data_IF_716864455425
#
_entry.id   IF_716864455425
#
_cell.length_a   1.000
_cell.length_b   1.000
_cell.length_c   1.000
_cell.angle_alpha   90.00
_cell.angle_beta   90.00
_cell.angle_gamma   90.00
#
_symmetry.space_group_name_H-M   'P 1'
#
loop_
_entity.id
_entity.type
_entity.pdbx_description
1 polymer ?
#
# COMPACT_ATOMS: atom_id res chain seq x y z
N UNK A 1 -7.29 -10.18 7.25
CA UNK A 1 -8.21 -9.07 6.14
C UNK A 1 -7.40 -8.09 6.24
N UNK A 2 -7.25 -7.39 7.12
CA UNK A 2 -7.31 -5.87 7.46
C UNK A 2 -5.91 -5.44 6.87
N UNK A 3 -4.71 -5.91 6.51
CA UNK A 3 -3.75 -5.42 6.07
C UNK A 3 -3.74 -6.22 4.48
N UNK A 4 -4.87 -6.48 3.64
CA UNK A 4 -4.83 -6.05 3.01
C UNK A 4 -3.91 -7.67 1.60
N UNK A 5 -3.47 -8.14 2.61
CA UNK A 5 -3.18 -10.05 1.79
C UNK A 5 -3.62 -10.45 1.35
N UNK A 6 -2.97 -11.05 0.17
CA UNK A 6 -3.55 -12.49 -0.40
C UNK A 6 -3.65 -13.68 0.84
N UNK A 7 -5.06 -14.44 0.41
CA UNK A 7 -6.28 -13.82 -0.82
C UNK A 7 -7.09 -12.95 -0.43
N UNK A 8 -7.02 -12.57 0.56
CA UNK A 8 -8.23 -11.77 1.06
C UNK A 8 -7.84 -10.03 0.77
N UNK A 9 -7.49 -9.88 -0.13
CA UNK A 9 -6.99 -8.67 -0.71
C UNK A 9 -8.01 -7.81 -1.45
N UNK A 10 -9.02 -8.19 -2.16
CA UNK A 10 -9.97 -7.77 -3.28
C UNK A 10 -10.87 -6.25 -2.44
N UNK A 11 -10.75 -6.66 -1.26
CA UNK A 11 -11.91 -5.46 -1.05
C UNK A 11 -10.73 -4.12 -0.94
N UNK A 12 -9.49 -4.14 -0.61
CA UNK A 12 -8.67 -2.92 -0.45
C UNK A 12 -8.52 -2.43 -2.29
N UNK A 13 -8.95 -2.48 -3.37
CA UNK A 13 -8.63 -1.93 -4.44
C UNK A 13 -10.13 -1.07 -4.70
N UNK A 14 -10.86 -1.97 -4.48
CA UNK A 14 -12.47 -1.68 -4.20
C UNK A 14 -12.72 -0.22 -3.70
N UNK A 15 -11.77 -0.96 -2.07
CA UNK A 15 -12.37 0.45 -1.25
C UNK A 15 -12.01 1.88 -1.44
N UNK A 16 -10.48 1.77 -1.72
CA UNK A 16 -9.95 3.45 -2.32
C UNK A 16 -10.53 3.55 -3.59
N UNK A 17 -11.16 2.99 -4.50
CA UNK A 17 -12.03 3.53 -6.00
C UNK A 17 -12.56 4.34 -5.27
N UNK A 18 -13.69 3.83 -4.64
CA UNK A 18 -14.96 4.29 -4.03
C UNK A 18 -14.97 5.95 -2.93
N UNK A 19 -13.46 5.64 -2.29
CA UNK A 19 -13.63 6.36 -0.91
C UNK A 19 -13.08 7.74 -1.74
N UNK A 20 -13.65 8.67 -0.69
CA UNK A 20 -12.64 10.04 -1.03
C UNK A 20 -11.65 10.05 -0.42
N UNK A 21 -11.02 10.82 -1.19
CA UNK A 21 -9.25 11.64 -1.01
C UNK A 21 -8.96 11.03 0.75
N UNK A 22 -9.50 11.68 1.38
CA UNK A 22 -9.11 11.87 2.78
C UNK A 22 -9.30 10.35 3.88
N UNK A 23 -10.70 9.74 3.15
CA UNK A 23 -10.78 8.30 4.14
C UNK A 23 -9.48 7.45 2.98
N UNK A 24 -9.05 7.40 1.55
CA UNK A 24 -8.38 6.66 1.34
C UNK A 24 -6.93 7.02 1.97
N UNK A 25 -6.62 8.30 2.15
CA UNK A 25 -5.31 8.46 2.85
C UNK A 25 -5.31 8.02 4.22
N UNK A 26 -6.34 7.90 4.79
CA UNK A 26 -6.14 7.31 5.69
C UNK A 26 -6.27 5.59 6.08
N UNK A 27 -6.81 4.89 4.99
CA UNK A 27 -6.98 3.98 4.56
C UNK A 27 -5.62 3.21 4.84
N UNK A 28 -5.16 4.13 3.70
CA UNK A 28 -3.58 3.67 3.44
C UNK A 28 -2.43 3.40 3.95
N UNK A 29 -2.71 4.82 4.66
CA UNK A 29 -1.71 5.30 5.48
C UNK A 29 -1.40 4.91 7.19
N UNK A 30 -2.70 4.60 7.18
CA UNK A 30 -3.17 4.55 9.09
C UNK A 30 -3.32 2.75 9.14
N UNK A 31 -4.38 2.73 8.93
CA UNK A 31 -5.25 1.09 8.90
C UNK A 31 -3.89 -0.12 8.20
N UNK A 32 -3.47 -0.06 7.04
CA UNK A 32 -2.87 -1.01 6.60
C UNK A 32 -1.10 -1.00 7.99
N UNK A 33 -0.64 -0.07 7.86
CA UNK A 33 0.43 -0.58 8.96
C UNK A 33 -0.26 -0.86 10.02
N UNK A 34 -1.22 0.13 10.98
CA UNK A 34 -1.41 -0.44 12.49
C UNK A 34 -2.06 -2.08 12.31
N UNK A 35 -2.97 -2.49 11.55
CA UNK A 35 -3.18 -3.85 11.00
C UNK A 35 -1.73 -5.24 10.52
N UNK A 36 -0.69 -4.88 10.15
CA UNK A 36 0.94 -5.11 10.13
C UNK A 36 1.28 -4.96 11.75
N UNK A 37 1.48 -3.95 11.98
CA UNK A 37 1.75 -3.82 13.60
C UNK A 37 1.15 -4.61 14.54
N UNK A 38 -0.61 -5.14 14.54
CA UNK A 38 -0.99 -6.21 15.67
C UNK A 38 -0.51 -6.80 15.53
N UNK A 39 -0.64 -7.19 13.76
CA UNK A 39 0.18 -8.94 13.04
C UNK A 39 1.57 -8.86 14.17
N UNK A 40 2.32 -8.29 14.30
CA UNK A 40 3.37 -8.34 14.55
C UNK A 40 3.53 -8.67 16.10
N UNK A 41 2.68 -8.18 16.91
CA UNK A 41 2.11 -8.18 18.34
C UNK A 41 1.89 -9.27 18.73
N UNK A 42 1.21 -9.59 17.85
CA UNK A 42 0.93 -11.12 17.90
C UNK A 42 1.66 -12.34 17.40
N UNK A 43 2.25 -12.19 16.52
CA UNK A 43 3.69 -13.30 16.37
C UNK A 43 4.98 -13.10 17.04
N UNK A 44 4.89 -11.89 17.97
CA UNK A 44 6.12 -11.75 19.04
C UNK A 44 5.62 -12.52 20.15
N UNK A 45 4.51 -12.69 20.36
CA UNK A 45 3.77 -13.52 21.79
C UNK A 45 3.71 -15.03 21.16
N UNK A 46 3.90 -15.60 20.13
CA UNK A 46 3.64 -16.88 19.75
C UNK A 46 5.09 -17.75 20.19
N UNK A 47 5.21 -18.98 20.99
CA UNK A 47 6.07 -20.00 21.65
C UNK A 47 6.70 -20.04 20.00
N UNK A 48 7.97 -19.48 20.68
CA UNK A 48 9.18 -19.80 19.23
C UNK A 48 9.23 -21.66 19.01
N UNK A 49 8.75 -22.48 20.21
CA UNK A 49 9.59 -23.72 20.76
C UNK A 49 7.85 -24.80 19.24
N UNK A 50 7.08 -24.07 18.93
CA UNK A 50 6.14 -24.83 18.71
C UNK A 50 5.52 -23.98 17.71
N UNK A 51 6.63 -23.05 16.64
CA UNK A 51 5.83 -22.36 15.55
C UNK A 51 7.06 -23.08 14.33
N UNK A 52 7.26 -24.45 14.47
CA UNK A 52 8.09 -24.99 13.07
C UNK A 52 6.73 -24.26 11.91
N UNK A 53 8.14 -24.11 10.80
CA UNK A 53 6.93 -23.15 10.03
C UNK A 53 6.44 -22.24 9.98
N UNK A 54 6.36 -21.12 10.92
CA UNK A 54 5.37 -19.97 11.25
C UNK A 54 5.96 -18.99 9.97
N UNK A 55 7.36 -18.97 10.55
CA UNK A 55 8.38 -17.95 9.88
C UNK A 55 8.26 -18.34 8.16
N UNK A 56 8.25 -19.34 7.98
CA UNK A 56 8.54 -19.72 6.40
C UNK A 56 7.00 -19.48 6.22
N UNK A 57 6.13 -19.77 6.83
CA UNK A 57 4.58 -19.14 6.28
C UNK A 57 4.26 -17.79 5.79
N UNK A 58 5.02 -16.89 6.88
CA UNK A 58 4.67 -15.69 7.00
C UNK A 58 5.93 -15.21 5.89
N UNK A 59 6.86 -15.36 5.56
CA UNK A 59 7.81 -14.85 4.40
C UNK A 59 6.86 -15.37 3.30
N UNK A 60 6.68 -16.29 3.02
CA UNK A 60 5.97 -17.04 1.67
C UNK A 60 4.34 -16.20 1.58
N UNK A 61 3.48 -15.68 2.30
CA UNK A 61 2.47 -14.72 2.18
C UNK A 61 2.75 -13.92 1.86
N UNK A 62 3.90 -12.80 2.62
CA UNK A 62 4.47 -11.82 1.99
C UNK A 62 5.12 -11.92 0.38
N UNK A 63 5.97 -12.42 0.31
CA UNK A 63 6.63 -12.83 -0.80
C UNK A 63 5.50 -12.80 -2.01
N UNK A 64 4.40 -14.40 -1.87
CA UNK A 64 2.88 -13.87 -2.41
C UNK A 64 2.14 -12.84 -2.71
N UNK A 65 2.09 -12.65 -1.31
CA UNK A 65 1.48 -10.84 -1.81
C UNK A 65 1.90 -9.93 -2.55
N UNK A 66 3.27 -9.72 -1.87
CA UNK A 66 4.18 -8.75 -3.35
C UNK A 66 4.10 -9.05 -4.67
N UNK A 67 4.39 -9.80 -4.90
CA UNK A 67 4.20 -10.84 -6.38
C UNK A 67 3.19 -10.31 -7.01
N UNK A 68 1.77 -11.31 -6.36
CA UNK A 68 0.70 -11.10 -6.78
C UNK A 68 0.26 -9.35 -6.83
N UNK A 69 0.75 -8.59 -6.25
CA UNK A 69 0.48 -6.69 -5.79
C UNK A 69 0.71 -6.59 -7.62
N UNK A 70 2.49 -7.34 -7.36
CA UNK A 70 2.96 -6.23 -8.68
C UNK A 70 2.48 -6.23 -9.97
N UNK A 71 1.65 -7.93 -10.28
CA UNK A 71 1.40 -8.33 -11.84
C UNK A 71 -0.40 -7.46 -11.82
N UNK A 72 -1.13 -7.38 -10.44
CA UNK A 72 -2.28 -6.50 -10.85
C UNK A 72 -2.03 -5.29 -11.08
N UNK A 73 -1.18 -4.68 -10.62
CA UNK A 73 -0.57 -3.08 -10.13
C UNK A 73 -0.23 -2.77 -12.39
N UNK A 74 0.35 -3.60 -12.41
CA UNK A 74 0.50 -3.58 -14.32
C UNK A 74 -0.69 -3.76 -15.17
N UNK A 75 -1.95 -4.38 -14.50
CA UNK A 75 -3.04 -4.01 -15.55
C UNK A 75 -4.15 -2.96 -14.79
N UNK A 76 -3.66 -2.08 -14.16
CA UNK A 76 -4.65 -0.94 -13.65
C UNK A 76 -4.76 0.07 -14.83
N UNK A 77 -5.76 0.65 -14.89
CA UNK A 77 -6.15 1.54 -15.63
C UNK A 77 -6.66 3.17 -15.08
N UNK A 78 -6.91 2.89 -13.73
CA UNK A 78 -7.36 3.74 -12.53
C UNK A 78 -6.11 4.11 -11.68
N UNK A 79 -5.85 5.37 -11.57
CA UNK A 79 -4.72 5.61 -10.43
C UNK A 79 -4.83 5.42 -8.82
N UNK A 80 -6.41 5.39 -8.82
CA UNK A 80 -6.50 4.99 -7.16
C UNK A 80 -6.58 3.57 -7.02
N UNK A 81 -6.92 2.58 -7.96
CA UNK A 81 -6.53 1.19 -8.21
C UNK A 81 -5.21 1.15 -8.31
N UNK A 82 -4.27 1.54 -8.68
CA UNK A 82 -3.11 1.51 -8.91
C UNK A 82 -2.10 1.63 -7.82
N UNK A 83 -2.45 2.66 -7.33
CA UNK A 83 -2.38 2.93 -6.04
C UNK A 83 -2.43 1.90 -4.62
N UNK A 84 -3.71 1.68 -4.46
CA UNK A 84 -4.25 0.40 -4.08
C UNK A 84 -3.41 -0.97 -4.01
N UNK A 85 -2.89 -1.35 -5.10
CA UNK A 85 -2.06 -2.58 -5.49
C UNK A 85 -0.72 -2.05 -5.14
N UNK A 86 -0.06 -0.95 -5.32
CA UNK A 86 1.28 -0.57 -4.69
C UNK A 86 1.15 -0.84 -3.18
N UNK A 87 -0.21 -0.34 -2.37
CA UNK A 87 0.21 -0.44 -0.85
C UNK A 87 -0.30 -1.97 -0.94
N UNK A 88 -1.03 -2.87 -1.49
CA UNK A 88 -0.84 -4.28 -1.33
C UNK A 88 0.62 -4.85 -1.25
N UNK A 89 1.77 -4.38 -2.32
CA UNK A 89 3.14 -4.72 -2.28
C UNK A 89 3.55 -4.58 -1.16
N UNK A 90 3.47 -3.13 -0.65
CA UNK A 90 4.43 -2.76 0.30
C UNK A 90 4.07 -3.70 1.80
N UNK A 91 3.02 -3.87 1.74
CA UNK A 91 2.69 -4.58 3.09
C UNK A 91 3.12 -6.42 3.00
N UNK A 92 2.95 -6.48 1.93
CA UNK A 92 3.93 -7.71 1.58
C UNK A 92 5.49 -7.91 1.80
N UNK A 93 6.10 -6.87 1.39
CA UNK A 93 7.59 -6.39 1.69
C UNK A 93 7.58 -6.34 3.34
N UNK A 94 7.08 -5.37 3.71
CA UNK A 94 6.71 -5.27 5.40
C UNK A 94 6.74 -6.80 6.09
N UNK A 95 5.53 -7.69 5.42
CA UNK A 95 5.55 -9.03 6.13
C UNK A 95 6.51 -9.78 6.02
N UNK A 96 7.42 -9.53 5.08
CA UNK A 96 8.72 -10.54 5.07
C UNK A 96 9.67 -10.24 5.75
N UNK A 97 9.91 -8.36 6.25
CA UNK A 97 10.72 -8.26 6.93
C UNK A 97 10.25 -8.73 8.42
N UNK A 98 9.02 -8.84 9.18
CA UNK A 98 8.24 -9.08 9.65
C UNK A 98 8.67 -10.77 10.04
N UNK A 99 8.71 -11.30 9.05
CA UNK A 99 8.61 -12.70 9.21
C UNK A 99 10.44 -13.26 9.57
N UNK A 100 11.60 -12.06 8.56
CA UNK A 100 12.70 -12.43 8.83
C UNK A 100 13.35 -12.07 10.25
N UNK A 101 12.67 -11.18 10.95
CA UNK A 101 13.46 -10.53 11.89
C UNK A 101 14.73 -9.80 11.79
N UNK A 102 15.20 -8.97 13.03
CA UNK A 102 16.73 -9.11 13.32
C UNK A 102 16.45 -7.78 12.25
N UNK A 103 17.52 -7.10 11.62
CA UNK A 103 17.58 -5.95 10.76
C UNK A 103 16.47 -5.53 9.57
N UNK A 104 15.92 -6.84 9.47
CA UNK A 104 14.87 -6.82 8.21
C UNK A 104 13.39 -6.27 9.24
N UNK A 105 13.39 -6.50 10.47
CA UNK A 105 12.17 -5.99 11.03
C UNK A 105 12.39 -4.08 10.73
N UNK A 106 13.74 -3.51 11.34
CA UNK A 106 13.39 -2.46 11.42
C UNK A 106 13.66 -1.77 10.07
N UNK A 107 14.05 -2.98 8.64
CA UNK A 107 13.50 -2.12 7.67
C UNK A 107 12.24 -1.87 7.05
N UNK A 108 11.40 -3.11 7.56
CA UNK A 108 10.01 -3.33 7.39
C UNK A 108 8.91 -2.24 8.24
N UNK A 109 9.87 -1.81 9.09
CA UNK A 109 9.20 -0.77 9.77
C UNK A 109 8.87 0.58 9.46
N UNK A 110 10.40 1.17 9.19
CA UNK A 110 10.82 2.09 8.55
C UNK A 110 9.95 2.14 6.89
N UNK A 111 10.23 1.44 6.28
CA UNK A 111 8.85 1.14 5.13
C UNK A 111 7.77 1.45 5.14
N UNK A 112 7.24 1.11 6.55
CA UNK A 112 5.78 1.50 6.92
C UNK A 112 5.63 2.75 7.43
N UNK A 113 6.41 3.23 7.65
CA UNK A 113 6.41 4.87 8.11
C UNK A 113 6.62 5.57 6.76
N UNK A 114 7.45 5.42 5.82
CA UNK A 114 7.61 5.95 4.48
C UNK A 114 6.00 5.74 3.70
N UNK A 115 6.11 4.22 3.57
CA UNK A 115 4.69 3.97 2.70
C UNK A 115 3.53 5.38 3.26
N UNK A 116 3.61 5.37 4.95
CA UNK A 116 2.13 5.91 5.48
C UNK A 116 2.13 7.74 4.55
N UNK A 117 3.40 8.32 4.88
CA UNK A 117 3.68 9.39 4.55
C UNK A 117 3.30 9.44 2.66
N UNK A 118 4.07 9.06 1.86
CA UNK A 118 4.03 8.81 0.66
C UNK A 118 2.56 8.55 -0.38
N UNK A 119 2.15 7.40 0.98
CA UNK A 119 0.47 6.98 0.19
C UNK A 119 -1.02 8.03 0.70
N UNK A 120 -0.46 8.79 1.91
CA UNK A 120 -1.31 9.56 2.52
C UNK A 120 -1.23 11.45 0.73
N UNK A 121 0.06 11.61 0.85
CA UNK A 121 0.26 12.33 -0.49
C UNK A 121 -0.12 11.88 -1.95
N UNK A 122 0.20 11.12 -1.83
CA UNK A 122 -0.42 10.26 -3.17
C UNK A 122 -2.01 10.54 -3.06
N UNK A 123 -2.94 9.98 -1.79
CA UNK A 123 -4.08 9.54 -2.00
C UNK A 123 -4.64 11.22 -1.86
N UNK A 124 -4.22 11.92 -1.31
CA UNK A 124 -4.41 13.47 -1.60
C UNK A 124 -4.05 14.06 -3.43
N UNK A 125 -3.32 13.83 -3.54
CA UNK A 125 -3.27 14.50 -4.97
C UNK A 125 -3.90 13.44 -6.12
N UNK A 126 -4.57 12.03 -5.69
CA UNK A 126 -5.51 11.17 -6.56
C UNK A 126 -6.71 12.02 -6.33
N UNK A 127 -7.29 12.79 -5.17
CA UNK A 127 -8.61 13.81 -4.91
C UNK A 127 -8.74 14.89 -5.50
N UNK A 128 -7.88 15.65 -5.62
CA UNK A 128 -7.82 17.05 -6.15
C UNK A 128 -7.68 16.92 -7.60
N UNK A 129 -6.94 15.47 -8.31
CA UNK A 129 -6.70 15.10 -9.69
C UNK A 129 -8.49 14.64 -10.16
N UNK A 130 -8.81 14.17 -8.87
CA UNK A 130 -10.53 13.50 -9.23
C UNK A 130 -11.68 14.57 -9.83
N UNK A 131 -11.45 15.42 -9.08
CA UNK A 131 -11.77 16.80 -8.76
C UNK A 131 -11.78 17.47 -9.97
N UNK A 132 -10.35 17.93 -10.62
CA UNK A 132 -10.57 18.90 -11.73
C UNK A 132 -10.53 18.01 -12.75
N UNK A 133 -10.91 16.72 -12.81
CA UNK A 133 -10.80 16.14 -14.31
C UNK A 133 -12.16 15.33 -14.63
N UNK A 134 -12.56 14.57 -13.50
CA UNK A 134 -13.94 14.03 -13.44
C UNK A 134 -13.82 12.45 -13.39
N UNK A 135 -12.43 12.31 -13.59
CA UNK A 135 -12.32 10.59 -14.07
C UNK A 135 -10.63 10.21 -13.35
N UNK A 136 -11.11 8.67 -12.74
CA UNK A 136 -9.88 8.08 -12.44
C UNK A 136 -9.03 7.87 -13.67
N UNK A 137 -9.39 7.63 -14.68
CA UNK A 137 -8.40 6.66 -15.58
C UNK A 137 -7.44 7.44 -16.02
N UNK A 138 -6.43 6.86 -16.57
CA UNK A 138 -5.29 7.65 -16.59
C UNK A 138 -4.66 7.39 -17.73
N UNK A 139 -5.33 7.25 -19.11
CA UNK A 139 -5.94 7.62 -20.30
C UNK A 139 -6.06 8.60 -20.43
N UNK A 140 -6.83 9.23 -19.68
CA UNK A 140 -8.05 10.23 -19.81
C UNK A 140 -7.12 11.56 -19.14
N UNK A 141 -6.27 11.32 -18.47
CA UNK A 141 -5.65 12.37 -18.08
C UNK A 141 -4.59 12.97 -18.64
N UNK A 142 -4.77 14.66 -18.67
CA UNK A 142 -3.35 15.20 -19.92
C UNK A 142 -3.33 16.24 -18.88
N UNK A 143 -2.02 16.75 -19.49
CA UNK A 143 -1.52 18.12 -18.81
C UNK A 143 -1.50 18.75 -17.72
N UNK A 144 -1.46 17.59 -16.44
CA UNK A 144 -1.69 18.25 -14.72
C UNK A 144 -0.85 18.86 -14.67
N UNK A 145 0.92 19.03 -14.95
CA UNK A 145 1.74 19.77 -14.88
C UNK A 145 1.58 21.00 -15.30
N UNK A 146 0.59 21.63 -16.30
CA UNK A 146 0.35 22.71 -16.91
C UNK A 146 -1.26 23.16 -16.42
N UNK A 147 -1.95 22.67 -15.69
CA UNK A 147 -3.46 23.18 -15.70
C UNK A 147 -3.38 22.74 -14.51
N UNK A 148 -3.08 22.24 -13.60
CA UNK A 148 -2.31 21.99 -11.58
C UNK A 148 -1.04 21.82 -11.70
N UNK A 149 -0.28 23.15 -11.61
CA UNK A 149 1.36 22.95 -11.51
C UNK A 149 1.74 22.22 -9.63
N UNK A 150 1.15 22.49 -8.89
CA UNK A 150 1.48 22.07 -7.65
C UNK A 150 1.24 20.83 -7.65
N UNK A 151 -0.26 20.53 -8.05
CA UNK A 151 -0.19 18.77 -7.79
C UNK A 151 0.40 17.99 -8.71
N UNK A 152 0.57 18.27 -9.72
CA UNK A 152 1.31 17.99 -10.88
C UNK A 152 2.92 17.47 -10.38
N UNK A 153 3.41 18.93 -9.78
CA UNK A 153 4.84 18.65 -8.98
C UNK A 153 4.60 17.57 -8.07
N UNK A 154 3.52 17.42 -7.11
CA UNK A 154 3.35 16.38 -6.04
C UNK A 154 2.85 14.60 -7.00
N UNK A 155 2.38 15.05 -7.40
CA UNK A 155 2.09 13.83 -8.22
C UNK A 155 3.63 12.93 -8.11
N UNK A 156 4.68 13.64 -9.07
CA UNK A 156 6.10 13.27 -9.66
C UNK A 156 6.77 12.82 -8.22
N UNK A 157 6.23 13.82 -7.35
CA UNK A 157 6.85 13.35 -5.68
C UNK A 157 6.49 12.10 -5.35
N UNK A 158 5.20 11.95 -5.28
CA UNK A 158 4.43 10.81 -4.52
C UNK A 158 4.60 9.65 -5.03
N UNK A 159 4.89 9.77 -6.57
CA UNK A 159 4.87 8.82 -7.22
C UNK A 159 6.27 8.00 -7.55
N UNK A 160 7.68 9.24 -7.41
CA UNK A 160 8.51 8.71 -6.70
C UNK A 160 8.89 7.71 -5.60
N UNK A 161 8.10 8.81 -4.67
CA UNK A 161 8.33 7.83 -3.03
C UNK A 161 7.38 6.79 -2.69
N UNK A 162 6.92 6.49 -3.91
CA UNK A 162 5.80 5.14 -3.50
C UNK A 162 6.40 4.00 -3.97
#
# INVERSE_FOLDING_TARGET
>A
TKAGLFPMHAWLPDAHSEAPAPVSSLLSGVLLPTALYVFLRIYDLLPSSGALGLRELVVFVGALTALVAAFLTLAQRSYKRLFAYSSMETMGIALIGIGLGGIALYGALLLLIAHAFAKASAFYCSGTTLGATGTSRIDEIRGLGRRLPRTGALWVLSGLAV
#
